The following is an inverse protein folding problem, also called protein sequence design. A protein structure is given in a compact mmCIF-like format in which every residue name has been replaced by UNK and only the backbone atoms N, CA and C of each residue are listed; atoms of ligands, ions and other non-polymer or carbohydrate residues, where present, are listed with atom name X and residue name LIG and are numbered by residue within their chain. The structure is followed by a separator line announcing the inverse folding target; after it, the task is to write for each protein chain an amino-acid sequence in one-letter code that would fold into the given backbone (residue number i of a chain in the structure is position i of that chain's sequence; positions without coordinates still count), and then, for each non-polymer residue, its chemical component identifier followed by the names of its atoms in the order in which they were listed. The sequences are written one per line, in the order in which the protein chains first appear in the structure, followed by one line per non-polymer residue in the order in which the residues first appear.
data_IF_586787417379
#
_entry.id   IF_586787417379
#
_cell.length_a   1.000
_cell.length_b   1.000
_cell.length_c   1.000
_cell.angle_alpha   90.00
_cell.angle_beta   90.00
_cell.angle_gamma   90.00
#
_symmetry.space_group_name_H-M   'P 1'
#
loop_
_entity.id
_entity.type
_entity.pdbx_description
1 polymer ?
#
# COMPACT_ATOMS: atom_id res chain seq x y z
N UNK A 1 -14.44 -13.59 -42.94
CA UNK A 1 -14.19 -14.07 -44.38
C UNK A 1 -13.00 -15.00 -43.79
N UNK A 2 -13.49 -16.77 -44.18
CA UNK A 2 -11.91 -17.40 -44.38
C UNK A 2 -11.98 -17.21 -45.99
N UNK A 3 -10.19 -17.27 -45.75
CA UNK A 3 -9.14 -17.55 -46.98
C UNK A 3 -9.65 -18.96 -47.75
N UNK A 4 -10.83 -18.36 -48.73
CA UNK A 4 -10.61 -20.24 -49.34
C UNK A 4 -9.52 -20.52 -49.98
N UNK A 5 -8.25 -19.88 -50.63
CA UNK A 5 -7.68 -20.08 -51.33
C UNK A 5 -6.21 -20.96 -50.40
N UNK A 6 -6.24 -22.08 -51.08
CA UNK A 6 -4.98 -23.16 -50.06
C UNK A 6 -3.86 -22.85 -49.80
N UNK A 7 -3.72 -22.16 -51.19
CA UNK A 7 -2.32 -21.48 -51.49
C UNK A 7 -1.70 -20.92 -50.52
N UNK A 8 -2.55 -20.07 -49.87
CA UNK A 8 -2.56 -18.81 -48.98
C UNK A 8 -2.41 -19.64 -47.20
N UNK A 9 -2.74 -20.82 -47.24
CA UNK A 9 -2.99 -21.38 -45.72
C UNK A 9 -2.03 -21.65 -44.64
N UNK A 10 -0.47 -21.72 -45.54
CA UNK A 10 0.82 -22.23 -44.96
C UNK A 10 1.91 -21.41 -45.38
N UNK A 11 1.44 -20.36 -45.61
CA UNK A 11 2.58 -19.45 -45.79
C UNK A 11 3.31 -19.00 -44.44
N UNK A 12 2.98 -19.05 -43.81
CA UNK A 12 3.23 -18.19 -42.04
C UNK A 12 3.74 -18.98 -41.43
N UNK A 13 5.04 -18.72 -41.18
CA UNK A 13 6.20 -19.91 -39.77
C UNK A 13 6.09 -18.82 -38.94
N UNK A 14 5.60 -19.66 -38.14
CA UNK A 14 5.73 -18.78 -36.40
C UNK A 14 7.49 -19.69 -35.84
N UNK A 15 7.42 -18.56 -35.15
CA UNK A 15 8.61 -18.93 -34.29
C UNK A 15 8.58 -18.82 -32.60
N UNK A 16 8.74 -19.82 -31.57
CA UNK A 16 9.00 -20.03 -30.20
C UNK A 16 10.03 -19.34 -29.72
N UNK A 17 10.29 -19.33 -28.45
CA UNK A 17 11.75 -19.05 -27.83
C UNK A 17 12.89 -20.11 -28.17
N UNK A 18 12.07 -21.09 -28.38
CA UNK A 18 13.80 -22.30 -28.39
C UNK A 18 13.93 -22.75 -29.47
N UNK A 19 13.07 -21.75 -30.58
CA UNK A 19 13.71 -21.80 -32.09
C UNK A 19 15.06 -20.64 -32.11
N UNK A 20 15.07 -20.20 -31.32
CA UNK A 20 15.93 -18.61 -31.75
C UNK A 20 17.31 -19.09 -30.77
N UNK A 21 17.98 -17.99 -31.03
CA UNK A 21 19.31 -17.51 -29.95
C UNK A 21 19.84 -16.12 -30.44
N UNK A 22 20.13 -15.59 -29.45
CA UNK A 22 20.39 -14.31 -29.35
C UNK A 22 22.14 -14.09 -29.66
N UNK A 23 22.75 -13.35 -30.82
CA UNK A 23 24.14 -13.37 -30.92
C UNK A 23 24.71 -12.55 -30.29
N UNK A 24 25.44 -12.93 -29.42
CA UNK A 24 26.93 -11.69 -29.22
C UNK A 24 27.39 -10.69 -29.82
N UNK A 25 27.47 -9.39 -28.96
CA UNK A 25 28.10 -8.45 -29.57
C UNK A 25 28.67 -7.90 -28.95
N UNK A 26 29.60 -7.00 -29.40
CA UNK A 26 30.43 -6.29 -28.68
C UNK A 26 30.15 -5.42 -27.55
N UNK A 27 30.15 -5.21 -26.10
CA UNK A 27 29.33 -4.33 -25.09
C UNK A 27 30.50 -3.86 -24.12
N UNK A 28 30.52 -2.53 -23.84
CA UNK A 28 31.57 -2.02 -23.27
C UNK A 28 30.57 -1.15 -21.78
N UNK A 29 29.54 -1.87 -21.69
CA UNK A 29 28.68 -2.12 -20.25
C UNK A 29 28.52 -3.48 -20.00
N UNK A 30 28.91 -2.90 -18.70
CA UNK A 30 29.13 -4.16 -17.64
C UNK A 30 27.15 -4.36 -17.03
N UNK A 31 27.36 -5.99 -17.13
CA UNK A 31 25.27 -6.36 -16.63
C UNK A 31 25.22 -4.87 -15.77
N UNK A 32 25.89 -4.90 -14.25
CA UNK A 32 25.11 -4.01 -13.44
C UNK A 32 25.03 -3.01 -13.88
N UNK A 33 25.37 -2.26 -14.92
CA UNK A 33 25.41 -1.32 -14.89
C UNK A 33 23.70 -0.70 -15.88
N UNK A 34 22.84 -2.12 -16.63
CA UNK A 34 22.22 -2.18 -17.61
C UNK A 34 21.33 -1.51 -16.72
N UNK A 35 20.72 -0.06 -17.61
CA UNK A 35 19.15 0.11 -17.17
C UNK A 35 17.95 -0.79 -17.90
N UNK A 36 17.13 -1.47 -16.62
CA UNK A 36 15.95 -2.32 -17.02
C UNK A 36 14.78 -1.04 -16.96
N UNK A 37 14.55 -0.48 -16.92
CA UNK A 37 13.32 0.62 -16.88
C UNK A 37 12.48 0.80 -18.04
N UNK A 38 11.24 0.24 -18.17
CA UNK A 38 10.40 0.19 -19.28
C UNK A 38 9.22 0.85 -19.13
N UNK A 39 8.28 1.34 -20.15
CA UNK A 39 7.30 1.72 -21.04
C UNK A 39 6.19 0.67 -20.46
N UNK A 40 5.31 0.16 -19.93
CA UNK A 40 3.88 -0.54 -19.70
C UNK A 40 2.90 0.29 -20.77
N UNK A 41 2.49 1.80 -20.26
CA UNK A 41 1.49 2.34 -20.83
C UNK A 41 2.01 3.54 -20.99
N UNK A 42 1.42 4.71 -21.86
CA UNK A 42 2.18 5.74 -22.37
C UNK A 42 1.99 6.71 -21.24
N UNK A 43 1.68 6.21 -19.57
CA UNK A 43 1.93 6.96 -18.63
C UNK A 43 2.47 6.66 -17.42
N UNK A 44 2.67 4.80 -17.63
CA UNK A 44 2.96 3.95 -16.82
C UNK A 44 4.37 3.55 -17.08
N UNK A 45 4.99 3.95 -16.23
CA UNK A 45 7.16 3.42 -16.02
C UNK A 45 7.35 2.18 -15.44
N UNK A 46 7.58 1.26 -15.58
CA UNK A 46 8.30 0.24 -14.06
C UNK A 46 10.05 0.66 -14.38
N UNK A 47 10.40 0.14 -13.19
CA UNK A 47 11.76 -0.02 -13.08
C UNK A 47 12.48 -1.42 -13.55
N UNK A 48 11.77 -2.49 -13.33
CA UNK A 48 11.81 -3.54 -14.07
C UNK A 48 11.37 -4.14 -15.07
N UNK A 49 10.93 -4.90 -16.41
CA UNK A 49 9.93 -5.42 -16.93
C UNK A 49 9.27 -6.70 -16.88
N UNK A 50 8.99 -6.44 -15.54
CA UNK A 50 8.16 -7.64 -14.69
C UNK A 50 7.01 -7.10 -14.20
N UNK A 51 5.50 -8.48 -14.65
CA UNK A 51 4.39 -8.18 -14.46
C UNK A 51 3.97 -9.60 -14.07
N UNK A 52 3.37 -9.30 -12.61
CA UNK A 52 2.50 -11.03 -12.38
C UNK A 52 1.25 -11.24 -13.06
N UNK A 53 0.98 -12.48 -13.53
CA UNK A 53 -0.12 -13.04 -14.18
C UNK A 53 -1.34 -12.20 -13.43
N UNK A 54 -2.74 -11.97 -13.82
CA UNK A 54 -3.76 -12.18 -12.96
C UNK A 54 -4.72 -12.80 -13.15
N UNK A 55 -4.18 -13.96 -12.26
CA UNK A 55 -4.55 -15.49 -12.09
C UNK A 55 -4.62 -15.36 -10.49
N UNK A 56 -6.04 -16.40 -10.01
CA UNK A 56 -5.61 -16.43 -8.52
C UNK A 56 -5.21 -16.78 -7.89
N UNK A 57 -4.32 -17.94 -8.42
CA UNK A 57 -2.83 -18.84 -8.04
C UNK A 57 -1.78 -18.13 -8.02
N UNK A 58 -2.09 -16.74 -8.58
CA UNK A 58 -0.39 -15.69 -8.91
C UNK A 58 -0.91 -14.65 -7.78
N UNK A 59 -1.68 -13.96 -8.23
CA UNK A 59 -1.72 -12.33 -7.88
C UNK A 59 -2.87 -11.97 -7.33
N UNK A 60 -2.65 -12.06 -5.94
CA UNK A 60 -3.79 -11.03 -4.60
C UNK A 60 -2.54 -10.38 -4.17
N UNK A 61 -3.07 -9.24 -2.93
CA UNK A 61 -2.30 -8.09 -2.69
C UNK A 61 -1.07 -8.21 -1.80
N UNK A 62 -0.67 -9.32 -1.40
CA UNK A 62 0.79 -9.73 -1.09
C UNK A 62 1.75 -9.85 -2.31
N UNK A 63 1.39 -10.23 -3.60
CA UNK A 63 1.88 -10.16 -4.25
C UNK A 63 2.16 -9.17 -5.08
N UNK A 64 1.41 -8.47 -5.48
CA UNK A 64 1.36 -6.86 -5.86
C UNK A 64 1.93 -6.32 -5.45
N UNK A 65 2.02 -6.17 -3.85
CA UNK A 65 2.91 -5.16 -3.08
C UNK A 65 4.22 -5.53 -3.43
N UNK A 66 4.47 -7.22 -3.06
CA UNK A 66 6.07 -7.64 -3.41
C UNK A 66 6.44 -7.46 -4.55
N UNK A 67 5.62 -7.67 -6.00
CA UNK A 67 6.18 -7.51 -7.24
C UNK A 67 6.53 -5.63 -7.14
N UNK A 68 5.81 -5.04 -6.58
CA UNK A 68 6.14 -3.91 -6.65
C UNK A 68 7.26 -2.86 -6.08
N UNK A 69 7.47 -3.66 -4.78
CA UNK A 69 8.58 -3.58 -4.22
C UNK A 69 9.96 -3.76 -4.80
N UNK A 70 9.94 -4.79 -6.04
CA UNK A 70 11.02 -5.02 -6.52
C UNK A 70 10.83 -3.98 -8.03
N UNK A 71 10.24 -2.85 -8.17
CA UNK A 71 10.01 -2.41 -9.17
C UNK A 71 9.13 -2.71 -10.24
N UNK A 72 8.58 -4.01 -10.53
CA UNK A 72 7.68 -4.22 -11.39
C UNK A 72 6.04 -4.16 -11.06
N UNK A 73 5.17 -4.55 -11.67
CA UNK A 73 3.65 -4.63 -11.34
C UNK A 73 2.82 -5.94 -11.43
N UNK A 74 2.01 -5.68 -9.98
CA UNK A 74 0.99 -6.90 -10.22
C UNK A 74 -0.28 -6.58 -10.31
N UNK A 75 -1.04 -7.61 -11.53
CA UNK A 75 -2.07 -7.71 -11.68
C UNK A 75 -3.26 -8.57 -10.74
N UNK A 76 -4.04 -7.45 -10.18
CA UNK A 76 -4.81 -8.31 -9.32
C UNK A 76 -6.14 -9.21 -10.36
N UNK A 77 -6.57 -10.66 -10.05
CA UNK A 77 -7.44 -11.25 -10.40
C UNK A 77 -8.74 -11.25 -10.19
N UNK A 78 -9.68 -11.64 -11.10
CA UNK A 78 -10.98 -11.33 -11.04
C UNK A 78 -12.04 -12.48 -10.47
N UNK A 79 -11.07 -13.06 -10.24
CA UNK A 79 -12.47 -14.73 -9.47
C UNK A 79 -12.60 -14.54 -7.99
N UNK A 80 -13.07 -13.32 -7.89
CA UNK A 80 -13.55 -12.40 -6.24
C UNK A 80 -14.68 -11.64 -7.13
N UNK A 81 -15.76 -10.93 -5.88
CA UNK A 81 -16.48 -10.26 -5.83
C UNK A 81 -15.58 -8.86 -6.21
N UNK A 82 -16.26 -8.09 -6.88
CA UNK A 82 -16.36 -6.53 -6.96
C UNK A 82 -15.46 -5.76 -5.50
N UNK A 83 -16.54 -5.79 -4.76
CA UNK A 83 -16.08 -5.52 -3.16
C UNK A 83 -14.40 -6.24 -2.92
N UNK A 84 -14.15 -7.19 -3.02
CA UNK A 84 -12.86 -8.09 -2.13
C UNK A 84 -12.13 -7.42 -3.14
N UNK A 85 -12.24 -7.27 -4.83
CA UNK A 85 -11.06 -7.27 -5.65
C UNK A 85 -10.76 -5.45 -5.30
N UNK A 86 -11.60 -4.34 -4.99
CA UNK A 86 -11.41 -3.48 -4.38
C UNK A 86 -10.65 -3.55 -3.39
N UNK A 87 -11.15 -4.17 -2.37
CA UNK A 87 -10.04 -4.25 -0.58
C UNK A 87 -8.97 -4.46 -1.42
N UNK A 88 -8.80 -5.86 -1.99
CA UNK A 88 -7.54 -5.78 -2.07
C UNK A 88 -6.21 -4.95 -2.88
N UNK A 89 -7.12 -3.87 -3.77
CA UNK A 89 -6.58 -2.81 -4.68
C UNK A 89 -6.12 -2.16 -3.60
N UNK A 90 -7.46 -1.32 -2.39
CA UNK A 90 -7.01 -0.65 -1.62
C UNK A 90 -5.89 -0.88 -0.51
N UNK A 91 -5.27 -2.19 -0.24
CA UNK A 91 -4.78 -2.84 0.23
C UNK A 91 -3.19 -2.64 0.00
N UNK A 92 -2.58 -2.86 -1.35
CA UNK A 92 -1.85 -2.55 -2.13
C UNK A 92 -1.32 -0.91 -1.97
N UNK A 93 -2.50 -0.21 -2.45
CA UNK A 93 -2.52 1.08 -2.60
C UNK A 93 -1.59 2.19 -0.73
N UNK A 94 -2.20 0.93 0.34
CA UNK A 94 -2.20 1.93 1.40
C UNK A 94 -0.68 1.25 2.02
N UNK A 95 0.13 0.09 1.12
CA UNK A 95 1.28 -0.44 2.16
C UNK A 95 2.52 0.75 2.01
N UNK A 96 2.57 1.30 1.22
CA UNK A 96 3.71 2.55 1.25
C UNK A 96 3.35 4.16 1.12
N UNK A 97 2.25 4.37 1.57
CA UNK A 97 1.43 5.59 1.38
C UNK A 97 2.39 6.14 2.61
N UNK A 98 2.77 7.20 2.18
CA UNK A 98 3.90 7.49 3.21
C UNK A 98 3.35 9.17 4.40
N UNK A 99 2.06 8.84 3.52
CA UNK A 99 0.55 9.83 4.57
C UNK A 99 -0.58 8.95 4.27
N UNK A 100 -1.21 8.16 5.17
CA UNK A 100 -2.49 7.90 4.70
C UNK A 100 -3.50 8.90 4.95
N UNK A 101 -3.55 9.54 3.90
CA UNK A 101 -4.54 10.34 3.42
C UNK A 101 -6.44 9.80 3.34
N UNK A 102 -7.19 9.85 4.40
CA UNK A 102 -8.52 9.65 4.76
C UNK A 102 -7.95 8.50 6.03
N UNK A 103 -7.49 8.84 6.86
CA UNK A 103 -7.17 7.48 8.07
C UNK A 103 -8.55 6.90 8.50
N UNK A 104 -8.33 5.66 8.93
CA UNK A 104 -9.37 5.37 9.52
C UNK A 104 -9.12 6.05 10.81
N UNK A 105 -10.43 6.39 11.51
CA UNK A 105 -10.27 6.45 13.03
C UNK A 105 -11.76 5.84 13.55
N UNK A 106 -12.08 5.77 14.94
CA UNK A 106 -12.94 5.29 15.61
C UNK A 106 -13.81 6.30 15.77
N UNK A 107 -14.82 6.93 16.34
CA UNK A 107 -15.80 7.40 17.31
C UNK A 107 -15.72 6.96 19.05
N UNK A 108 -15.72 8.18 19.87
CA UNK A 108 -16.21 7.97 21.10
C UNK A 108 -16.97 7.10 21.46
N UNK A 109 -16.92 5.59 22.20
CA UNK A 109 -17.61 5.13 23.17
C UNK A 109 -17.64 3.45 22.44
N UNK A 110 -16.85 3.06 21.38
CA UNK A 110 -15.80 1.89 20.82
C UNK A 110 -15.45 1.43 21.74
N UNK A 111 -15.61 0.12 21.36
CA UNK A 111 -14.57 -0.82 22.70
C UNK A 111 -13.04 -1.66 22.12
N UNK A 112 -12.32 -1.75 22.97
CA UNK A 112 -11.16 -2.05 22.33
C UNK A 112 -10.91 -3.06 21.75
N UNK A 113 -11.47 -3.93 21.45
CA UNK A 113 -11.84 -5.40 20.54
C UNK A 113 -11.98 -4.82 19.54
N UNK A 114 -13.07 -3.47 19.17
CA UNK A 114 -13.41 -3.16 17.76
C UNK A 114 -12.26 -1.99 16.76
N UNK A 115 -11.11 -2.03 18.04
CA UNK A 115 -9.68 -1.27 17.81
C UNK A 115 -9.25 -2.26 17.33
N UNK A 116 -8.39 -3.23 18.18
CA UNK A 116 -8.23 -4.35 17.96
C UNK A 116 -8.31 -5.14 16.26
N UNK A 117 -9.76 -5.01 16.10
CA UNK A 117 -10.00 -5.60 14.88
C UNK A 117 -9.34 -4.60 13.63
N UNK A 118 -10.01 -4.02 13.70
CA UNK A 118 -9.56 -2.33 13.09
C UNK A 118 -7.89 -2.45 12.49
N UNK A 119 -7.18 -2.93 13.67
CA UNK A 119 -5.62 -2.54 13.07
C UNK A 119 -4.96 -3.96 13.01
N UNK A 120 -5.84 -4.95 13.10
CA UNK A 120 -5.72 -6.00 12.12
C UNK A 120 -5.85 -6.35 10.68
N UNK A 121 -7.05 -5.80 10.69
CA UNK A 121 -7.75 -5.98 8.82
C UNK A 121 -6.57 -4.96 8.72
N UNK A 122 -5.83 -3.84 8.96
CA UNK A 122 -5.36 -2.80 8.00
C UNK A 122 -3.96 -2.91 8.73
N UNK A 123 -3.63 -4.00 9.26
CA UNK A 123 -1.84 -4.08 9.65
C UNK A 123 -1.70 -2.93 10.66
N UNK A 124 -2.44 -2.21 10.91
CA UNK A 124 -1.20 -0.86 11.98
C UNK A 124 -1.42 -0.95 13.20
N UNK A 125 -0.75 0.15 13.87
CA UNK A 125 -0.46 -0.41 15.20
C UNK A 125 -1.20 0.42 16.31
N UNK A 126 -1.87 1.73 15.39
CA UNK A 126 -2.77 2.70 15.95
C UNK A 126 -3.78 2.98 15.24
N UNK A 127 -5.31 3.99 15.99
CA UNK A 127 -6.16 3.92 15.80
C UNK A 127 -5.88 5.29 16.27
N UNK A 128 -6.08 6.76 15.22
CA UNK A 128 -6.66 7.97 15.86
C UNK A 128 -8.44 7.63 16.09
N UNK A 129 -8.60 8.48 17.83
CA UNK A 129 -10.14 8.56 18.12
C UNK A 129 -10.56 9.95 17.44
N UNK A 130 -11.98 10.48 16.65
CA UNK A 130 -12.39 11.11 16.31
C UNK A 130 -13.82 11.76 16.99
N UNK A 131 -14.31 12.81 17.76
CA UNK A 131 -15.15 13.20 17.21
C UNK A 131 -15.63 14.13 17.06
N UNK A 132 -17.06 13.78 16.36
CA UNK A 132 -17.74 14.19 14.62
C UNK A 132 -16.18 15.09 13.30
N UNK A 133 -15.21 14.26 13.30
CA UNK A 133 -14.23 14.10 13.24
C UNK A 133 -13.05 14.84 13.44
N UNK A 134 -12.73 15.40 14.93
CA UNK A 134 -11.84 16.19 15.58
C UNK A 134 -11.08 15.71 16.26
N UNK A 135 -9.73 15.26 15.95
CA UNK A 135 -8.76 14.26 16.71
C UNK A 135 -8.97 14.24 18.36
N UNK A 136 -9.50 13.88 19.51
CA UNK A 136 -9.75 13.76 20.52
C UNK A 136 -8.93 12.92 21.18
N UNK A 137 -7.88 11.73 20.65
CA UNK A 137 -7.12 10.87 21.38
C UNK A 137 -6.30 9.79 19.98
N UNK A 138 -5.89 9.07 20.42
CA UNK A 138 -4.68 8.33 19.64
C UNK A 138 -4.81 6.91 20.52
N UNK A 139 -5.25 5.45 20.37
CA UNK A 139 -4.83 4.27 20.77
C UNK A 139 -4.11 3.41 20.10
N UNK A 140 -2.90 2.88 20.53
CA UNK A 140 -2.03 2.32 19.81
C UNK A 140 -1.76 0.55 20.44
N UNK A 141 -1.49 0.03 19.85
CA UNK A 141 -0.83 -1.63 20.65
C UNK A 141 0.11 -1.54 21.61
N UNK A 142 0.73 -0.11 22.30
CA UNK A 142 1.41 -0.25 23.52
C UNK A 142 0.07 0.08 24.33
N UNK A 143 -1.05 0.51 24.34
CA UNK A 143 -1.91 1.05 25.21
C UNK A 143 -2.69 -0.11 25.25
N UNK A 144 -2.94 -0.88 24.61
CA UNK A 144 -4.08 -1.88 24.55
C UNK A 144 -2.89 -3.84 25.22
N UNK A 145 -1.62 -3.89 24.94
CA UNK A 145 -0.72 -4.46 25.82
C UNK A 145 -1.13 -4.44 27.44
N UNK A 146 -1.31 -3.91 27.57
CA UNK A 146 -1.58 -3.72 29.38
C UNK A 146 -2.98 -4.16 30.05
N UNK A 147 -4.28 -4.17 28.89
CA UNK A 147 -5.38 -4.24 29.20
C UNK A 147 -5.77 -5.89 28.90
N UNK A 148 -6.43 -6.32 29.83
CA UNK A 148 -6.77 -7.57 29.58
C UNK A 148 -8.54 -7.96 29.48
N UNK A 149 -9.30 -6.44 29.72
CA UNK A 149 -10.49 -6.40 29.30
C UNK A 149 -11.00 -5.67 27.82
N UNK A 150 -11.21 -6.55 26.84
CA UNK A 150 -11.33 -5.80 25.59
C UNK A 150 -12.53 -5.17 25.20
N UNK A 151 -13.70 -5.29 26.36
CA UNK A 151 -15.08 -5.04 26.45
C UNK A 151 -14.80 -3.50 26.95
N UNK A 152 -14.41 -2.70 27.27
CA UNK A 152 -13.59 -1.39 27.77
C UNK A 152 -13.74 -0.69 26.82
N UNK A 153 -14.31 0.64 26.84
CA UNK A 153 -14.40 1.79 26.20
C UNK A 153 -12.97 2.01 25.46
N UNK A 154 -12.65 2.32 24.28
CA UNK A 154 -11.39 2.88 24.09
C UNK A 154 -11.13 4.36 24.61
N UNK A 155 -12.69 5.45 24.98
CA UNK A 155 -12.60 6.25 26.30
C UNK A 155 -11.77 6.29 27.12
N UNK A 156 -11.59 4.92 27.83
CA UNK A 156 -10.39 4.88 29.62
C UNK A 156 -9.44 5.16 29.30
N UNK A 157 -9.12 4.17 27.97
CA UNK A 157 -7.11 4.28 27.59
C UNK A 157 -6.56 4.66 26.93
N UNK A 158 -7.52 5.44 25.85
CA UNK A 158 -6.42 6.32 24.77
C UNK A 158 -5.88 7.28 25.60
N UNK A 159 -5.20 7.73 24.56
CA UNK A 159 -4.08 8.55 24.65
C UNK A 159 -4.65 10.12 24.63
N UNK A 160 -4.81 10.73 25.59
CA UNK A 160 -5.92 12.03 25.28
C UNK A 160 -4.91 13.53 25.47
N UNK A 161 -4.59 13.56 25.92
CA UNK A 161 -3.39 14.86 26.59
C UNK A 161 -1.97 14.63 25.79
N UNK A 162 -1.16 15.71 25.72
CA UNK A 162 -0.03 16.07 24.70
C UNK A 162 -0.04 15.15 23.08
N UNK A 163 -0.89 15.02 22.70
CA UNK A 163 -1.50 14.48 21.35
C UNK A 163 -0.05 14.97 20.20
N UNK A 164 1.04 14.67 19.96
CA UNK A 164 2.12 14.71 18.95
C UNK A 164 1.53 14.88 17.62
N UNK A 165 1.04 15.97 17.01
CA UNK A 165 0.34 16.39 15.50
C UNK A 165 1.52 17.28 14.38
N UNK A 166 0.59 17.07 13.53
CA UNK A 166 1.21 17.85 12.37
C UNK A 166 0.20 18.63 11.47
N UNK A 167 0.56 19.49 10.88
CA UNK A 167 -0.42 20.17 9.72
C UNK A 167 -0.87 19.54 8.35
N UNK A 168 -1.96 19.69 7.99
CA UNK A 168 -1.72 19.01 6.48
C UNK A 168 -1.03 20.19 5.65
N UNK A 169 -0.21 19.12 5.01
CA UNK A 169 1.25 19.39 3.92
C UNK A 169 2.26 18.92 4.28
N UNK A 170 1.93 18.52 5.50
CA UNK A 170 3.62 18.53 6.17
C UNK A 170 4.17 17.10 5.14
N UNK A 171 5.63 17.72 4.84
CA UNK A 171 6.51 16.51 4.41
C UNK A 171 7.14 15.26 5.39
N UNK A 172 7.47 14.27 4.46
CA UNK A 172 7.83 12.62 4.90
C UNK A 172 8.90 13.02 5.90
N UNK A 173 9.79 14.34 5.30
CA UNK A 173 11.20 14.88 5.79
C UNK A 173 10.63 15.42 7.15
N UNK A 174 10.03 16.71 7.49
CA UNK A 174 9.13 16.91 8.21
C UNK A 174 8.77 16.10 9.38
N UNK A 175 7.90 14.68 9.07
CA UNK A 175 7.27 14.20 9.67
C UNK A 175 8.60 13.34 10.75
N UNK A 176 9.71 12.52 9.93
CA UNK A 176 10.45 12.00 10.37
C UNK A 176 11.09 12.62 11.09
N UNK A 177 11.56 14.15 11.53
CA UNK A 177 11.89 15.01 12.36
C UNK A 177 11.23 15.23 13.56
N UNK A 178 9.41 15.43 13.53
CA UNK A 178 9.04 15.61 14.24
C UNK A 178 8.78 13.81 15.20
N UNK A 179 8.78 13.09 14.72
CA UNK A 179 8.42 11.76 15.26
C UNK A 179 9.73 11.57 16.25
N UNK A 180 10.91 11.84 15.62
CA UNK A 180 12.11 11.72 16.03
C UNK A 180 12.16 12.02 17.29
N UNK A 181 12.00 13.90 17.15
CA UNK A 181 12.21 14.57 18.44
C UNK A 181 11.10 14.12 19.42
N UNK A 182 9.89 13.79 19.54
CA UNK A 182 8.73 13.32 20.05
C UNK A 182 8.87 11.95 20.73
N UNK A 183 9.80 11.34 19.76
CA UNK A 183 9.92 9.43 20.11
C UNK A 183 8.60 8.94 20.01
N UNK A 184 7.79 9.48 19.67
CA UNK A 184 6.23 8.97 18.95
C UNK A 184 6.48 8.26 17.65
N UNK A 185 5.79 6.71 17.22
CA UNK A 185 5.67 6.00 15.86
C UNK A 185 5.07 6.70 15.06
N UNK A 186 3.98 7.55 15.66
CA UNK A 186 2.32 7.89 14.85
C UNK A 186 2.71 9.51 15.01
N UNK A 187 1.75 9.94 13.77
CA UNK A 187 1.83 11.21 13.53
C UNK A 187 0.71 11.68 13.46
N UNK A 188 -0.23 12.08 14.05
CA UNK A 188 -1.62 12.17 13.30
C UNK A 188 -1.82 13.71 12.33
N UNK A 189 -2.09 13.71 10.98
CA UNK A 189 -2.21 15.25 10.67
C UNK A 189 -3.52 15.61 10.76
N UNK A 190 -3.36 16.81 11.54
CA UNK A 190 -4.73 17.91 11.52
C UNK A 190 -4.65 19.12 10.62
N UNK A 191 -6.28 19.69 10.30
CA UNK A 191 -6.28 21.20 9.69
C UNK A 191 -6.44 21.77 10.98
N UNK A 192 -6.54 22.89 9.94
CA UNK A 192 -6.71 24.07 11.62
C UNK A 192 -7.85 23.96 12.56
N UNK A 193 -8.83 23.31 12.04
CA UNK A 193 -9.98 23.40 13.05
C UNK A 193 -9.98 21.87 14.16
N UNK A 194 -8.46 21.46 13.98
CA UNK A 194 -8.28 20.03 14.16
C UNK A 194 -8.75 18.90 13.88
N UNK A 195 -9.64 18.60 12.39
CA UNK A 195 -9.92 17.40 11.73
C UNK A 195 -8.70 16.51 11.50
N UNK A 196 -9.22 15.08 10.99
CA UNK A 196 -7.92 14.72 11.11
C UNK A 196 -8.00 14.29 9.72
N UNK A 197 -6.94 14.48 9.07
CA UNK A 197 -6.39 14.62 7.75
C UNK A 197 -6.17 13.66 7.08
N UNK A 198 -4.63 13.15 8.02
CA UNK A 198 -3.99 11.92 7.28
C UNK A 198 -3.45 11.12 8.97
N UNK A 199 -2.54 10.39 8.53
CA UNK A 199 -1.68 9.75 9.66
C UNK A 199 -0.90 9.50 8.43
N UNK A 200 0.74 9.89 9.83
CA UNK A 200 2.19 9.56 9.01
C UNK A 200 2.92 8.08 10.17
N UNK A 201 3.22 7.13 9.55
CA UNK A 201 4.08 6.00 10.79
C UNK A 201 5.16 6.36 10.36
N UNK A 202 6.13 6.00 11.41
CA UNK A 202 7.39 5.24 11.43
C UNK A 202 7.96 4.03 10.32
N UNK A 203 6.66 3.51 9.91
CA UNK A 203 6.82 2.17 8.97
C UNK A 203 6.76 2.27 7.97
N UNK A 204 6.22 4.32 7.33
CA UNK A 204 6.15 4.36 5.95
C UNK A 204 7.32 5.74 5.85
N UNK A 205 8.42 5.69 6.47
CA UNK A 205 10.07 6.56 6.83
C UNK A 205 11.31 5.23 6.47
#
# INVERSE_FOLDING_TARGET
MVNQDAAQKFLKQGLTFDDVLLIPAASDVLPADVDLHTQLTKKIRLNIPLISAAMDTVTEYRMAIAIAREGGIGIIHKNMSISQQAEQVDMVKRSENGVITNPFWLAPGHTLAEADELMAKFRISGVPICDNGKLIGIITNRDMKFETDMSQLIDNVMTKENLVTAPEGTTLAEAKEILRRHKVEKLPIVDKDFHLKGLITIKDI
#
